data_IF_271139474186
#
_entry.id   IF_271139474186
#
_cell.length_a   1.000
_cell.length_b   1.000
_cell.length_c   1.000
_cell.angle_alpha   90.00
_cell.angle_beta   90.00
_cell.angle_gamma   90.00
#
_symmetry.space_group_name_H-M   'P 1'
#
loop_
_entity.id
_entity.type
_entity.pdbx_description
1 polymer ?
#
# COMPACT_ATOMS: atom_id res chain seq x y z
N UNK A 1 10.34 -89.36 -12.34
CA UNK A 1 11.37 -89.28 -13.09
C UNK A 1 10.84 -87.98 -13.28
N UNK A 2 11.69 -86.92 -13.12
CA UNK A 2 11.39 -85.25 -12.99
C UNK A 2 11.21 -84.73 -14.60
N UNK A 3 10.19 -84.26 -14.77
CA UNK A 3 10.31 -83.12 -15.91
C UNK A 3 11.08 -82.33 -15.80
N UNK A 4 12.16 -81.83 -17.05
CA UNK A 4 12.44 -80.60 -17.61
C UNK A 4 11.85 -80.21 -19.23
N UNK A 5 11.58 -79.33 -19.54
CA UNK A 5 11.09 -78.41 -20.50
C UNK A 5 10.91 -76.60 -20.46
N UNK A 6 11.89 -76.44 -21.15
CA UNK A 6 12.32 -75.15 -21.35
C UNK A 6 11.44 -73.59 -21.52
N UNK A 7 11.94 -72.82 -21.18
CA UNK A 7 11.22 -71.70 -21.08
C UNK A 7 11.13 -71.42 -22.12
N UNK A 8 9.75 -70.81 -22.73
CA UNK A 8 10.06 -69.46 -23.60
C UNK A 8 9.01 -68.54 -23.13
N UNK A 9 9.18 -67.73 -23.07
CA UNK A 9 8.85 -66.24 -23.02
C UNK A 9 7.08 -65.78 -23.22
N UNK A 10 6.03 -65.56 -22.61
CA UNK A 10 5.41 -64.20 -22.87
C UNK A 10 5.35 -63.46 -21.47
N UNK A 11 5.78 -62.28 -22.14
CA UNK A 11 5.55 -61.33 -21.51
C UNK A 11 4.16 -60.67 -21.72
N UNK A 12 2.96 -61.42 -20.23
CA UNK A 12 1.98 -60.47 -20.09
C UNK A 12 2.75 -59.68 -19.18
N UNK A 13 2.49 -58.28 -19.50
CA UNK A 13 3.23 -56.79 -18.29
C UNK A 13 1.57 -56.81 -17.92
N UNK A 14 1.60 -57.26 -16.66
CA UNK A 14 0.59 -57.04 -15.55
C UNK A 14 0.46 -55.62 -15.30
N UNK A 15 -0.43 -54.85 -16.27
CA UNK A 15 -0.83 -53.15 -15.90
C UNK A 15 -1.02 -53.35 -13.96
N UNK A 16 -0.25 -53.33 -13.47
CA UNK A 16 -0.22 -53.65 -11.87
C UNK A 16 -0.11 -51.92 -11.17
N UNK A 17 -1.52 -51.83 -10.90
CA UNK A 17 -1.63 -50.55 -10.87
C UNK A 17 -0.67 -49.45 -10.05
N UNK A 18 -0.19 -48.92 -10.57
CA UNK A 18 1.09 -47.72 -10.71
C UNK A 18 0.33 -46.44 -10.85
N UNK A 19 -1.29 -45.85 -10.14
CA UNK A 19 -0.97 -45.21 -9.57
C UNK A 19 -0.33 -44.79 -8.69
N UNK A 20 0.75 -44.28 -9.07
CA UNK A 20 1.25 -43.43 -7.86
C UNK A 20 0.14 -42.06 -7.64
N UNK A 21 -0.39 -42.16 -6.38
CA UNK A 21 -1.10 -41.73 -5.27
C UNK A 21 0.20 -40.59 -5.24
N UNK A 22 0.25 -39.26 -6.30
CA UNK A 22 1.08 -38.35 -5.96
C UNK A 22 0.08 -37.49 -5.30
N UNK A 23 0.46 -37.55 -3.81
CA UNK A 23 0.21 -36.31 -2.75
C UNK A 23 0.37 -34.90 -3.66
N UNK A 24 -0.59 -34.57 -4.40
CA UNK A 24 -0.91 -33.36 -4.61
C UNK A 24 -1.38 -33.09 -3.02
N UNK A 25 -0.39 -32.69 -1.99
CA UNK A 25 -0.29 -31.48 -1.24
C UNK A 25 -0.03 -30.53 -2.10
N UNK A 26 -1.56 -29.53 -2.43
CA UNK A 26 -1.00 -28.41 -2.56
C UNK A 26 -1.01 -27.96 -0.98
N UNK A 27 0.17 -27.51 -1.35
CA UNK A 27 0.98 -27.11 -0.09
C UNK A 27 0.40 -26.04 -0.03
N UNK A 28 -0.93 -25.19 0.40
CA UNK A 28 -1.15 -24.43 1.27
C UNK A 28 0.23 -23.61 1.64
N UNK A 29 0.39 -22.39 1.54
CA UNK A 29 1.54 -21.81 1.65
C UNK A 29 1.22 -21.08 2.56
N UNK A 30 1.64 -21.39 3.85
CA UNK A 30 1.57 -21.00 4.60
C UNK A 30 2.15 -19.26 4.58
N UNK A 31 1.49 -18.51 4.90
CA UNK A 31 1.92 -17.18 4.47
C UNK A 31 2.74 -16.95 6.48
N UNK A 32 3.76 -16.61 6.40
CA UNK A 32 4.68 -16.69 7.77
C UNK A 32 4.74 -15.29 8.38
N UNK A 33 4.70 -14.24 7.33
CA UNK A 33 4.65 -12.86 7.95
C UNK A 33 3.79 -12.73 9.29
N UNK A 34 4.82 -11.94 10.42
CA UNK A 34 3.68 -11.43 11.29
C UNK A 34 2.79 -11.05 11.00
N UNK A 35 2.06 -11.27 12.04
CA UNK A 35 0.41 -10.50 12.10
C UNK A 35 0.32 -8.72 12.59
N UNK A 36 1.42 -9.14 13.50
CA UNK A 36 2.18 -7.21 13.97
C UNK A 36 3.45 -7.18 13.11
N UNK A 37 3.61 -6.20 12.74
CA UNK A 37 4.89 -5.29 11.98
C UNK A 37 5.14 -4.33 12.80
N UNK A 38 6.15 -3.77 13.44
CA UNK A 38 6.67 -2.93 14.15
C UNK A 38 7.83 -1.88 13.65
N UNK A 39 7.95 -0.68 13.58
CA UNK A 39 9.15 0.20 13.35
C UNK A 39 9.21 0.99 14.52
N UNK A 40 10.47 1.30 15.17
CA UNK A 40 11.08 2.29 15.94
C UNK A 40 10.75 1.33 17.16
N UNK A 41 10.56 1.72 18.67
CA UNK A 41 10.19 1.40 19.55
C UNK A 41 9.14 1.95 20.15
N UNK A 42 8.31 0.89 20.48
CA UNK A 42 7.32 1.36 21.44
C UNK A 42 7.87 2.13 23.03
N UNK A 43 6.95 3.07 23.31
CA UNK A 43 7.24 3.57 24.74
C UNK A 43 6.12 4.54 25.18
N UNK A 44 5.79 4.74 26.15
CA UNK A 44 3.82 5.04 26.75
C UNK A 44 4.12 6.77 27.00
N UNK A 45 5.26 6.88 26.70
CA UNK A 45 5.03 8.52 25.89
C UNK A 45 4.46 9.14 24.82
N UNK A 46 4.58 8.06 23.72
CA UNK A 46 4.14 8.11 22.60
C UNK A 46 2.57 7.82 22.19
N UNK A 47 2.02 9.12 22.01
CA UNK A 47 0.95 9.58 21.88
C UNK A 47 0.53 9.03 20.12
N UNK A 48 -0.93 8.43 19.69
CA UNK A 48 -1.18 7.72 18.68
C UNK A 48 -1.97 9.43 17.62
N UNK A 49 -0.56 9.38 16.50
CA UNK A 49 -1.04 10.00 15.87
C UNK A 49 -1.86 10.46 14.54
N UNK A 50 -2.04 8.95 13.82
CA UNK A 50 -2.48 8.98 13.06
C UNK A 50 -3.01 7.43 12.86
N UNK A 51 -3.94 7.14 12.00
CA UNK A 51 -4.41 5.75 12.45
C UNK A 51 -5.41 5.63 10.96
N UNK A 52 -4.89 4.49 10.07
CA UNK A 52 -5.62 4.05 9.05
C UNK A 52 -6.13 2.72 8.96
N UNK A 53 -7.29 2.35 8.34
CA UNK A 53 -7.79 0.75 8.27
C UNK A 53 -7.49 0.73 6.64
N UNK A 54 -6.31 -0.16 6.19
CA UNK A 54 -6.52 -0.95 5.01
C UNK A 54 -7.84 -1.99 4.61
N UNK A 55 -8.83 -1.83 3.67
CA UNK A 55 -9.66 -2.69 4.07
C UNK A 55 -9.22 -4.13 3.10
N UNK A 56 -9.85 -4.96 4.07
CA UNK A 56 -9.76 -6.66 2.91
C UNK A 56 -10.44 -6.13 1.52
N UNK A 57 -9.70 -7.14 0.63
CA UNK A 57 -10.36 -6.85 -0.82
C UNK A 57 -9.72 -5.67 -1.71
N UNK A 58 -9.08 -4.64 -0.54
CA UNK A 58 -8.35 -3.79 -1.35
C UNK A 58 -7.18 -3.99 -2.08
N UNK A 59 -6.51 -2.89 -3.24
CA UNK A 59 -5.34 -3.27 -3.42
C UNK A 59 -4.23 -3.07 -3.26
N UNK A 60 -3.65 -4.47 -3.45
CA UNK A 60 -2.02 -5.02 -2.74
C UNK A 60 -1.06 -4.64 -3.69
N UNK A 61 0.20 -3.95 -4.03
CA UNK A 61 0.70 -3.08 -2.65
C UNK A 61 -0.26 -2.10 -2.54
N UNK A 62 0.07 -1.38 -1.40
CA UNK A 62 -0.33 -0.24 -1.32
C UNK A 62 0.19 0.66 -0.09
N UNK A 63 0.37 1.98 -0.56
CA UNK A 63 1.19 2.65 0.15
C UNK A 63 0.57 4.13 0.80
N UNK A 64 0.45 3.68 2.43
CA UNK A 64 0.44 4.69 3.10
C UNK A 64 1.67 5.72 3.29
N UNK A 65 1.13 7.12 3.23
CA UNK A 65 1.90 8.02 3.45
C UNK A 65 1.33 9.26 4.22
N UNK A 66 2.10 9.65 5.28
CA UNK A 66 1.82 10.56 6.90
C UNK A 66 3.07 11.47 6.39
N UNK A 67 2.78 13.04 6.95
CA UNK A 67 3.40 13.78 7.47
C UNK A 67 2.56 14.72 8.65
N UNK A 68 3.84 14.66 9.75
CA UNK A 68 3.45 15.46 10.88
C UNK A 68 4.04 16.40 11.18
N UNK A 69 3.48 17.17 11.73
CA UNK A 69 3.96 18.67 12.55
C UNK A 69 5.39 18.26 13.51
N UNK A 70 5.13 16.93 14.09
CA UNK A 70 6.09 15.95 14.98
C UNK A 70 6.74 15.18 14.18
N UNK A 71 8.01 14.72 14.99
CA UNK A 71 8.41 13.28 14.25
C UNK A 71 7.85 11.95 14.91
N UNK A 72 7.45 11.36 13.55
CA UNK A 72 7.12 9.92 13.51
C UNK A 72 8.16 8.72 14.42
N UNK A 73 7.61 8.50 15.67
CA UNK A 73 8.74 7.47 16.40
C UNK A 73 8.35 6.44 16.89
N UNK A 74 7.21 5.82 16.72
CA UNK A 74 6.82 4.57 16.86
C UNK A 74 5.80 3.95 15.44
N UNK A 75 5.85 2.77 14.70
CA UNK A 75 4.92 3.11 13.87
C UNK A 75 4.25 1.32 14.05
N UNK A 76 3.21 1.11 14.18
CA UNK A 76 2.32 -0.46 14.12
C UNK A 76 1.69 -0.60 13.12
N UNK A 77 1.58 -1.70 12.56
CA UNK A 77 1.14 -2.29 11.18
C UNK A 77 0.38 -3.93 12.23
N UNK A 78 -0.80 -3.71 12.03
CA UNK A 78 -1.54 -4.62 12.57
C UNK A 78 -2.74 -5.79 11.65
N UNK A 79 -2.75 -7.11 11.47
CA UNK A 79 -3.60 -7.70 10.34
C UNK A 79 -4.14 -8.01 11.02
N UNK A 80 -5.67 -7.90 11.44
CA UNK A 80 -6.74 -8.12 12.10
C UNK A 80 -7.18 -9.36 11.20
N UNK A 81 -7.30 -10.66 12.57
CA UNK A 81 -7.33 -11.87 12.27
C UNK A 81 -7.14 -12.77 11.54
N UNK A 82 -5.80 -12.76 11.52
CA UNK A 82 -4.40 -12.92 10.70
C UNK A 82 -4.98 -14.85 9.96
N UNK A 83 -5.30 -15.17 10.63
CA UNK A 83 -5.34 -16.53 10.87
C UNK A 83 -4.44 -17.55 9.81
N UNK A 84 -4.45 -18.15 8.94
CA UNK A 84 -3.85 -19.10 8.26
C UNK A 84 -3.26 -17.84 7.10
N UNK A 85 -3.79 -16.77 7.14
CA UNK A 85 -3.29 -16.18 5.85
C UNK A 85 -2.11 -15.04 6.45
N UNK A 86 -1.65 -15.18 7.65
CA UNK A 86 -0.77 -14.56 8.21
C UNK A 86 -0.91 -13.09 8.32
N UNK A 87 0.12 -12.12 8.47
CA UNK A 87 0.13 -10.68 8.30
C UNK A 87 0.90 -10.43 7.12
N UNK A 88 0.74 -9.00 6.64
CA UNK A 88 1.35 -8.51 5.44
C UNK A 88 2.96 -8.41 5.75
N UNK A 89 3.51 -7.95 4.31
CA UNK A 89 4.60 -7.55 4.37
C UNK A 89 4.28 -5.69 4.52
N UNK A 90 4.89 -4.91 5.51
CA UNK A 90 5.00 -3.95 5.56
C UNK A 90 6.96 -3.16 5.44
N UNK A 91 7.22 -2.21 4.77
CA UNK A 91 8.09 -1.84 4.68
C UNK A 91 7.80 -0.53 4.55
N UNK A 92 9.11 0.62 5.19
CA UNK A 92 9.14 2.16 5.08
C UNK A 92 10.00 2.48 4.06
N UNK A 93 9.45 3.19 2.75
CA UNK A 93 9.32 2.83 1.37
C UNK A 93 9.98 4.84 1.17
N UNK A 94 9.66 5.77 2.15
CA UNK A 94 9.96 6.91 2.08
C UNK A 94 10.35 7.52 3.64
N UNK A 95 10.41 8.36 3.77
CA UNK A 95 11.10 9.23 5.14
C UNK A 95 11.70 8.30 6.09
N UNK A 96 10.93 8.18 7.40
CA UNK A 96 12.35 7.60 8.14
C UNK A 96 11.94 7.90 9.99
N UNK A 97 11.37 6.82 10.52
CA UNK A 97 11.32 6.56 12.33
C UNK A 97 12.33 7.92 12.57
N UNK A 98 11.44 8.72 13.56
CA UNK A 98 12.04 9.63 14.19
C UNK A 98 12.62 11.28 12.90
N UNK A 99 11.89 10.97 11.85
CA UNK A 99 11.21 12.19 11.01
C UNK A 99 9.92 12.06 11.20
N UNK A 100 9.48 13.71 10.31
CA UNK A 100 8.06 14.06 10.51
C UNK A 100 7.55 13.12 9.58
N UNK A 101 7.83 12.94 8.54
CA UNK A 101 7.37 12.20 6.98
C UNK A 101 7.58 10.79 7.22
N UNK A 102 6.91 9.97 6.89
CA UNK A 102 6.51 8.32 6.46
C UNK A 102 5.74 8.33 5.09
N UNK A 103 6.23 7.10 5.00
CA UNK A 103 5.74 6.16 3.42
C UNK A 103 5.84 4.96 3.84
N UNK A 104 4.68 4.11 4.27
CA UNK A 104 4.46 3.07 4.37
C UNK A 104 4.07 1.86 3.28
N UNK A 105 4.60 1.02 2.82
CA UNK A 105 4.01 0.29 1.73
C UNK A 105 3.98 -1.09 2.25
N UNK A 106 2.12 -1.22 1.93
CA UNK A 106 1.91 -2.87 2.18
C UNK A 106 2.12 -3.50 1.62
N UNK A 107 2.35 -4.90 1.46
CA UNK A 107 2.03 -6.09 0.81
C UNK A 107 1.58 -7.18 1.04
N UNK A 108 0.37 -7.70 0.35
CA UNK A 108 0.30 -9.42 0.81
C UNK A 108 0.82 -10.16 0.52
N UNK A 109 0.56 -11.32 1.36
CA UNK A 109 1.68 -12.26 1.02
C UNK A 109 1.83 -13.06 0.23
N UNK A 110 2.68 -13.77 -0.52
CA UNK A 110 2.62 -14.42 -1.52
C UNK A 110 2.55 -13.45 -2.87
N UNK A 111 2.33 -12.12 -2.64
CA UNK A 111 2.43 -10.60 -3.74
C UNK A 111 1.12 -10.87 -4.50
N UNK A 112 -0.21 -11.68 -3.78
CA UNK A 112 -1.53 -10.82 -4.27
C UNK A 112 -1.82 -9.66 -5.01
N UNK A 113 -2.67 -9.63 -5.83
CA UNK A 113 -3.24 -8.48 -6.18
C UNK A 113 -4.37 -7.69 -4.81
N UNK A 114 -4.39 -8.29 -3.94
CA UNK A 114 -5.59 -7.78 -3.20
C UNK A 114 -5.41 -8.19 -1.73
N UNK A 115 -5.38 -7.34 -0.62
CA UNK A 115 -5.28 -7.61 0.58
C UNK A 115 -6.51 -8.81 0.84
N UNK A 116 -6.41 -9.79 1.91
CA UNK A 116 -6.92 -11.06 2.38
C UNK A 116 -7.74 -10.70 3.57
N UNK A 117 -7.09 -9.51 4.64
CA UNK A 117 -7.58 -9.31 5.56
C UNK A 117 -7.37 -7.61 6.08
N UNK A 118 -8.07 -7.46 7.06
CA UNK A 118 -7.68 -5.91 7.23
C UNK A 118 -6.95 -5.45 7.71
N UNK A 119 -5.80 -4.45 7.68
CA UNK A 119 -4.86 -4.03 8.38
C UNK A 119 -5.51 -2.72 9.11
N UNK A 120 -4.80 -2.44 10.29
CA UNK A 120 -4.66 -1.69 10.92
C UNK A 120 -3.41 -0.58 10.67
N UNK A 121 -3.43 0.64 10.76
CA UNK A 121 -1.64 1.09 10.40
C UNK A 121 -1.90 2.04 11.72
N UNK A 122 -0.79 1.81 12.75
CA UNK A 122 -1.05 3.47 13.70
C UNK A 122 0.46 3.96 14.02
N UNK A 123 0.32 5.34 13.62
CA UNK A 123 1.77 6.38 13.56
C UNK A 123 1.70 6.79 15.35
N UNK A 124 2.74 6.58 15.82
CA UNK A 124 2.67 7.33 17.04
C UNK A 124 3.80 8.61 17.38
N UNK A 125 3.71 9.51 18.12
CA UNK A 125 4.75 10.73 18.31
C UNK A 125 4.38 11.58 19.47
N UNK A 126 5.74 11.97 20.01
CA UNK A 126 5.76 12.60 21.44
C UNK A 126 5.22 13.41 21.29
N UNK A 127 3.76 13.70 22.41
CA UNK A 127 3.12 14.81 22.12
C UNK A 127 1.86 15.29 20.74
N UNK A 128 1.22 13.98 20.76
CA UNK A 128 0.75 14.00 19.26
C UNK A 128 -1.17 14.23 19.55
N UNK A 129 -1.12 14.66 18.83
CA UNK A 129 -2.86 14.74 18.79
C UNK A 129 -3.17 13.83 17.69
N UNK A 130 -4.23 13.14 17.80
CA UNK A 130 -5.02 11.73 17.17
C UNK A 130 -5.58 12.66 16.43
N UNK A 131 -5.23 12.72 14.94
CA UNK A 131 -6.12 13.03 13.80
C UNK A 131 -6.60 11.28 13.50
N UNK A 132 -7.74 11.39 14.00
CA UNK A 132 -8.50 9.91 13.65
C UNK A 132 -9.07 10.32 12.48
N UNK A 133 -8.26 9.39 11.55
CA UNK A 133 -9.17 9.14 9.65
C UNK A 133 -8.87 8.31 9.50
N UNK A 134 -9.75 7.06 9.27
CA UNK A 134 -10.07 6.33 8.57
C UNK A 134 -10.28 6.80 7.23
N UNK A 135 -10.09 7.68 7.05
CA UNK A 135 -10.89 8.41 5.44
C UNK A 135 -8.50 8.80 5.26
N UNK A 136 -8.37 8.82 3.34
CA UNK A 136 -7.47 8.89 2.58
C UNK A 136 -7.76 10.53 2.82
N UNK A 137 -6.78 11.00 4.00
CA UNK A 137 -6.90 12.31 4.03
C UNK A 137 -5.98 12.96 2.72
N UNK A 138 -5.03 11.58 2.49
CA UNK A 138 -3.40 12.02 2.11
C UNK A 138 -2.99 11.42 0.97
N UNK A 139 -2.68 11.50 -0.23
CA UNK A 139 -2.13 10.73 -1.31
C UNK A 139 -1.42 11.01 -1.84
N UNK A 140 0.23 9.87 -1.49
CA UNK A 140 1.52 11.10 -2.11
C UNK A 140 1.99 10.11 -2.86
N UNK A 141 2.90 11.09 -3.75
CA UNK A 141 3.68 10.07 -4.99
C UNK A 141 4.94 10.58 -4.70
N UNK A 142 5.95 9.91 -5.14
CA UNK A 142 7.45 10.37 -4.71
C UNK A 142 8.07 10.12 -3.17
N UNK A 143 8.61 11.16 -2.87
CA UNK A 143 9.42 11.51 -1.18
C UNK A 143 9.35 12.66 -1.51
N UNK A 144 8.98 13.26 -0.46
CA UNK A 144 9.61 14.92 0.08
C UNK A 144 10.83 14.82 0.76
N UNK A 145 11.49 16.11 0.16
CA UNK A 145 12.83 17.03 0.84
C UNK A 145 12.56 18.14 0.41
N UNK A 146 12.95 18.69 1.79
CA UNK A 146 13.19 19.91 2.02
C UNK A 146 13.81 20.86 1.15
N UNK A 147 14.85 20.33 0.06
CA UNK A 147 15.40 21.04 -0.99
C UNK A 147 14.10 21.27 -2.17
N UNK A 148 13.06 20.51 -2.45
CA UNK A 148 12.08 20.56 -3.20
C UNK A 148 11.41 21.69 -2.95
N UNK A 149 11.11 22.62 -4.06
CA UNK A 149 10.06 24.19 -3.90
C UNK A 149 8.84 23.53 -4.69
N UNK A 150 8.06 23.97 -3.97
CA UNK A 150 6.68 24.00 -4.46
C UNK A 150 6.48 24.56 -5.68
N UNK A 151 5.98 24.14 -7.10
CA UNK A 151 6.44 24.41 -8.32
C UNK A 151 4.49 24.23 -8.97
N UNK A 152 3.84 23.46 -8.20
CA UNK A 152 2.56 23.65 -8.52
C UNK A 152 1.31 23.66 -7.20
N UNK A 153 0.48 24.58 -7.80
CA UNK A 153 -1.07 24.26 -6.88
C UNK A 153 -1.76 24.43 -7.14
N UNK A 154 -3.25 23.11 -7.30
CA UNK A 154 -4.69 23.41 -7.25
C UNK A 154 -5.45 22.91 -6.32
N UNK A 155 -6.60 23.78 -5.93
CA UNK A 155 -7.63 23.08 -5.02
C UNK A 155 -8.63 22.27 -6.32
N UNK A 156 -9.19 21.52 -5.78
CA UNK A 156 -10.59 20.74 -6.48
C UNK A 156 -10.87 20.72 -4.83
N UNK A 157 -12.38 21.60 -5.48
CA UNK A 157 -13.81 21.78 -4.22
C UNK A 157 -14.55 20.84 -4.21
N UNK A 158 -15.34 20.93 -3.26
CA UNK A 158 -16.09 19.87 -2.64
C UNK A 158 -17.72 20.02 -3.98
N UNK A 159 -18.47 18.94 -4.49
CA UNK A 159 -19.10 19.21 -5.64
C UNK A 159 -19.01 19.42 -7.43
N UNK A 160 -17.77 19.52 -6.84
CA UNK A 160 -16.76 19.35 -8.42
C UNK A 160 -17.14 17.42 -8.88
N UNK A 161 -17.75 17.50 -10.60
CA UNK A 161 -17.60 16.17 -10.94
C UNK A 161 -15.73 15.28 -10.20
N UNK A 162 -16.16 13.82 -9.64
CA UNK A 162 -15.02 13.54 -9.77
C UNK A 162 -14.80 12.01 -10.97
N UNK A 163 -13.89 11.58 -11.36
CA UNK A 163 -12.86 11.96 -11.48
C UNK A 163 -12.23 13.14 -11.82
N UNK A 164 -11.56 13.77 -11.17
CA UNK A 164 -10.98 14.89 -12.25
C UNK A 164 -9.04 14.52 -12.76
N UNK A 165 -8.32 15.18 -13.37
CA UNK A 165 -7.48 14.77 -13.88
C UNK A 165 -6.48 16.38 -14.03
N UNK A 166 -5.79 16.29 -13.07
CA UNK A 166 -4.86 17.62 -12.99
C UNK A 166 -3.28 16.94 -13.65
N UNK A 167 -3.26 17.58 -14.83
CA UNK A 167 -1.95 17.85 -15.68
C UNK A 167 -0.97 18.97 -15.22
N UNK A 168 0.35 18.83 -15.38
CA UNK A 168 1.11 19.65 -14.78
C UNK A 168 2.44 19.75 -16.00
N UNK A 169 2.60 20.43 -16.20
CA UNK A 169 3.72 20.71 -17.57
C UNK A 169 4.57 21.90 -16.78
N UNK A 170 6.22 21.56 -16.14
CA UNK A 170 6.57 22.41 -15.64
C UNK A 170 7.51 23.09 -16.50
N UNK A 171 6.96 24.46 -16.85
CA UNK A 171 7.42 25.84 -17.56
C UNK A 171 9.40 25.87 -17.23
N UNK A 172 9.76 25.63 -15.72
CA UNK A 172 11.12 25.67 -15.43
C UNK A 172 12.00 24.73 -16.40
N UNK A 173 11.11 23.18 -16.68
CA UNK A 173 11.62 22.00 -17.32
C UNK A 173 12.43 20.93 -16.04
N UNK A 174 12.47 21.37 -14.62
CA UNK A 174 12.84 20.93 -13.59
C UNK A 174 11.68 19.67 -13.49
N UNK A 175 12.14 18.41 -12.80
CA UNK A 175 11.92 17.79 -12.58
C UNK A 175 10.72 17.52 -11.33
N UNK A 176 9.60 17.14 -11.81
CA UNK A 176 8.62 16.92 -10.89
C UNK A 176 8.67 15.37 -9.43
N UNK A 177 9.36 15.93 -8.60
CA UNK A 177 10.06 15.06 -7.67
C UNK A 177 9.25 14.07 -6.56
N UNK A 178 7.98 15.26 -6.30
CA UNK A 178 6.87 14.84 -5.74
C UNK A 178 5.60 15.68 -5.34
N UNK A 179 4.63 14.74 -5.13
CA UNK A 179 3.20 14.97 -5.45
C UNK A 179 2.50 14.71 -4.17
N UNK A 180 1.63 15.47 -3.57
CA UNK A 180 0.82 15.41 -2.43
C UNK A 180 -0.95 15.85 -3.00
N UNK A 181 -1.49 15.01 -2.60
CA UNK A 181 -3.07 15.64 -2.64
C UNK A 181 -3.61 15.14 -1.30
N UNK A 182 -3.99 16.29 -0.91
CA UNK A 182 -4.17 16.36 0.50
C UNK A 182 -5.78 17.14 0.81
N UNK A 183 -6.82 16.73 2.05
CA UNK A 183 -7.39 17.97 2.12
C UNK A 183 -7.22 18.55 3.90
N UNK A 184 -7.23 20.45 3.51
CA UNK A 184 -7.15 20.88 4.57
C UNK A 184 -8.64 20.59 5.91
N UNK A 185 -9.11 20.09 5.02
CA UNK A 185 -10.53 19.64 6.21
C UNK A 185 -10.49 18.52 6.82
N UNK A 186 -11.24 18.45 8.25
CA UNK A 186 -11.84 17.48 8.99
C UNK A 186 -12.71 17.05 8.18
N UNK A 187 -12.71 15.64 7.53
CA UNK A 187 -13.75 15.21 6.64
C UNK A 187 -14.97 14.49 7.53
N UNK A 188 -16.40 14.18 7.21
CA UNK A 188 -16.99 13.80 8.02
C UNK A 188 -17.54 12.55 7.35
N UNK A 189 -17.16 12.55 6.04
CA UNK A 189 -17.34 11.54 5.28
C UNK A 189 -16.39 11.30 3.87
N UNK A 190 -16.18 10.30 3.59
CA UNK A 190 -15.29 10.03 2.25
C UNK A 190 -13.77 10.48 2.59
N UNK A 191 -13.10 9.88 1.80
CA UNK A 191 -11.69 10.54 1.60
C UNK A 191 -11.29 10.34 -0.43
N UNK A 192 -9.97 10.27 -0.59
CA UNK A 192 -9.04 10.51 -1.89
C UNK A 192 -8.21 9.07 -2.04
N UNK A 193 -8.40 8.70 -3.34
CA UNK A 193 -7.37 7.87 -3.75
C UNK A 193 -7.30 8.57 -5.20
N UNK A 194 -5.48 8.53 -5.64
CA UNK A 194 -5.42 8.81 -7.04
C UNK A 194 -4.08 8.31 -7.37
N UNK A 195 -4.28 8.14 -8.68
CA UNK A 195 -2.72 7.61 -9.49
C UNK A 195 -2.03 8.60 -10.73
N UNK A 196 -1.32 8.14 -11.04
CA UNK A 196 -0.59 9.03 -11.66
C UNK A 196 -0.94 8.04 -13.18
N UNK A 197 -1.28 8.93 -13.87
CA UNK A 197 -1.93 8.17 -15.14
C UNK A 197 -1.27 8.79 -16.37
N UNK A 198 -0.04 9.69 -16.49
CA UNK A 198 0.95 10.25 -17.36
C UNK A 198 2.01 10.61 -16.99
N UNK A 199 3.00 10.03 -17.10
CA UNK A 199 4.68 10.64 -16.48
C UNK A 199 4.94 9.42 -15.63
N UNK A 200 6.36 10.06 -15.09
CA UNK A 200 6.54 8.94 -13.68
C UNK A 200 7.17 10.69 -12.88
N UNK A 201 6.72 10.41 -11.26
CA UNK A 201 7.00 11.30 -10.02
C UNK A 201 9.01 10.72 -10.06
N UNK A 202 9.69 11.49 -10.15
CA UNK A 202 11.21 11.68 -10.05
C UNK A 202 11.85 12.22 -11.16
N UNK A 203 11.44 11.93 -12.29
CA UNK A 203 12.11 12.01 -13.31
C UNK A 203 11.17 13.13 -15.03
N UNK A 204 10.00 13.40 -14.42
CA UNK A 204 9.49 13.85 -15.86
C UNK A 204 8.98 14.96 -15.36
N UNK A 205 9.21 16.01 -16.27
CA UNK A 205 8.99 17.56 -16.38
C UNK A 205 7.57 17.99 -16.35
N UNK A 206 6.34 17.01 -16.77
CA UNK A 206 5.50 17.25 -16.65
C UNK A 206 4.60 15.50 -16.45
N UNK A 207 3.67 15.50 -15.78
CA UNK A 207 2.41 14.36 -14.82
C UNK A 207 1.21 14.58 -15.21
N UNK A 208 0.35 13.68 -15.63
CA UNK A 208 -0.68 13.86 -15.00
C UNK A 208 -1.06 13.24 -13.67
N UNK A 209 -2.06 13.41 -12.94
CA UNK A 209 -2.99 12.93 -11.76
C UNK A 209 -4.04 12.88 -11.52
N UNK A 210 -4.76 11.70 -12.14
CA UNK A 210 -6.15 11.73 -11.71
C UNK A 210 -6.81 11.45 -10.03
N UNK A 211 -7.16 12.07 -9.54
CA UNK A 211 -7.83 11.99 -8.72
C UNK A 211 -9.30 11.97 -8.18
N UNK A 212 -9.37 11.22 -6.95
CA UNK A 212 -11.02 10.62 -7.08
C UNK A 212 -11.19 10.39 -5.49
N UNK A 213 -12.88 11.07 -4.98
CA UNK A 213 -13.32 10.42 -3.85
C UNK A 213 -13.35 8.78 -3.82
N UNK A 214 -12.73 9.19 -2.26
CA UNK A 214 -13.21 7.49 -2.03
C UNK A 214 -14.22 7.41 -1.04
N UNK A 215 -15.55 6.50 -0.75
CA UNK A 215 -15.96 6.01 -2.04
C UNK A 215 -16.13 6.64 -3.25
N UNK A 216 -15.81 5.79 -4.48
CA UNK A 216 -15.90 7.01 -5.55
C UNK A 216 -17.38 7.05 -5.67
N UNK A 217 -18.05 8.59 -5.96
CA UNK A 217 -19.26 9.37 -6.26
C UNK A 217 -19.05 9.81 -6.97
N UNK A 218 -20.15 10.70 -7.84
CA UNK A 218 -20.25 11.36 -8.97
C UNK A 218 -19.34 12.60 -8.54
N UNK A 219 -19.63 13.21 -7.29
CA UNK A 219 -18.78 14.65 -6.61
C UNK A 219 -17.57 14.78 -5.81
N UNK A 220 -16.98 15.09 -5.78
CA UNK A 220 -16.01 15.30 -4.63
C UNK A 220 -16.84 15.97 -3.26
N UNK A 221 -16.75 15.18 -2.03
CA UNK A 221 -17.45 15.34 -1.23
C UNK A 221 -16.64 16.32 0.37
N UNK A 222 -15.28 16.38 -0.45
CA UNK A 222 -14.46 17.68 0.10
C UNK A 222 -13.79 18.22 -0.80
N UNK A 223 -13.49 19.58 -0.38
CA UNK A 223 -12.05 20.50 -0.60
C UNK A 223 -10.92 19.42 -0.88
N UNK A 224 -10.24 19.42 -1.46
CA UNK A 224 -8.30 18.76 -1.60
C UNK A 224 -7.80 19.80 -2.61
N UNK A 225 -6.80 19.49 -1.97
CA UNK A 225 -5.16 20.62 -2.62
C UNK A 225 -4.38 19.45 -3.11
N UNK A 226 -4.01 19.31 -4.72
CA UNK A 226 -2.91 19.46 -5.19
C UNK A 226 -1.96 19.51 -5.03
N UNK A 227 -0.66 19.35 -5.03
CA UNK A 227 0.65 20.05 -4.95
C UNK A 227 1.64 19.07 -5.24
N UNK A 228 2.55 19.84 -5.91
CA UNK A 228 3.76 19.36 -6.98
C UNK A 228 4.98 19.88 -6.28
N UNK A 229 6.17 19.22 -6.00
CA UNK A 229 7.43 19.77 -5.63
C UNK A 229 8.38 19.10 -6.48
N UNK A 230 9.36 20.33 -6.96
CA UNK A 230 9.93 20.35 -8.44
C UNK A 230 11.42 20.31 -7.68
N UNK A 231 12.88 19.53 -8.30
CA UNK A 231 14.08 20.31 -8.05
C UNK A 231 14.31 21.64 -7.73
N UNK A 232 15.01 22.47 -7.06
CA UNK A 232 15.03 23.96 -7.00
C UNK A 232 15.59 24.11 -8.80
#
# INVERSE_FOLDING_TARGET
MHPTYRLSALCVAVILCSFWAQPMVGALQTNTNPAVKEFGVADAALVLCFDKTVYAFSRSPTSLAHISDKNINYVKVETLKPGYYGGVMAEITGGAIKKPNIVITLTEGGRKSVFKRFLLLGLHSANGNLLNSNQDLVVQFGTYDAMHVQCFYQKLYSGMISPQSVTFNNPAAKAIKYVIIESDQKLDLGGISASVTAGTVGDSKAITVQVNTAPQTVKFLNNFTVKMFCEK
#
